data_IF_994652317234
#
_entry.id   IF_994652317234
#
_cell.length_a   1.000
_cell.length_b   1.000
_cell.length_c   1.000
_cell.angle_alpha   90.00
_cell.angle_beta   90.00
_cell.angle_gamma   90.00
#
_symmetry.space_group_name_H-M   'P 1'
#
loop_
_entity.id
_entity.type
_entity.pdbx_description
1 polymer ?
#
# COMPACT_ATOMS: atom_id res chain seq x y z
N UNK A 1 -19.14 3.30 31.29
CA UNK A 1 -17.75 3.39 31.83
C UNK A 1 -16.68 3.47 30.22
N UNK A 2 -16.60 4.35 29.26
CA UNK A 2 -16.03 4.22 28.33
C UNK A 2 -14.75 4.48 28.22
N UNK A 3 -14.23 3.23 27.96
CA UNK A 3 -12.94 3.02 27.66
C UNK A 3 -12.32 4.22 26.34
N UNK A 4 -11.48 5.02 26.94
CA UNK A 4 -11.14 6.30 26.58
C UNK A 4 -9.35 5.30 25.98
N UNK A 5 -9.81 4.85 24.79
CA UNK A 5 -8.73 4.37 23.78
C UNK A 5 -7.36 5.46 23.87
N UNK A 6 -6.68 6.18 24.56
CA UNK A 6 -5.26 6.90 24.10
C UNK A 6 -4.62 6.16 23.46
N UNK A 7 -3.84 7.47 22.45
CA UNK A 7 -2.75 7.03 21.59
C UNK A 7 -1.70 6.17 22.17
N UNK A 8 -1.08 6.60 23.51
CA UNK A 8 -0.55 5.70 24.17
C UNK A 8 -0.93 4.42 24.19
N UNK A 9 -1.96 4.45 24.62
CA UNK A 9 -2.05 2.47 24.95
C UNK A 9 -2.56 1.81 23.82
N UNK A 10 -2.50 2.15 22.80
CA UNK A 10 -2.22 1.65 21.15
C UNK A 10 -1.08 1.96 20.82
N UNK A 11 -0.11 2.42 21.30
CA UNK A 11 1.44 2.18 21.25
C UNK A 11 2.00 1.13 22.05
N UNK A 12 1.50 1.20 23.18
CA UNK A 12 1.75 -0.04 24.12
C UNK A 12 1.29 -1.43 23.53
N UNK A 13 0.27 -1.70 23.08
CA UNK A 13 -0.79 -2.63 23.02
C UNK A 13 0.26 -3.25 21.01
N UNK A 14 0.92 -2.12 20.64
CA UNK A 14 1.37 -2.66 19.29
C UNK A 14 2.79 -3.00 20.14
N UNK A 15 3.39 -2.82 20.84
CA UNK A 15 4.59 -2.79 21.08
C UNK A 15 4.43 -4.68 21.86
N UNK A 16 3.37 -4.62 22.71
CA UNK A 16 3.54 -5.61 23.44
C UNK A 16 2.74 -7.50 22.18
N UNK A 17 2.00 -6.97 21.15
CA UNK A 17 1.74 -7.56 19.95
C UNK A 17 3.06 -7.92 19.39
N UNK A 18 3.67 -7.13 19.33
CA UNK A 18 4.96 -7.20 18.68
C UNK A 18 6.45 -8.39 19.03
N UNK A 19 6.40 -7.70 20.53
CA UNK A 19 7.05 -8.64 21.54
C UNK A 19 6.42 -10.16 21.62
N UNK A 20 5.40 -10.24 21.38
CA UNK A 20 4.35 -11.79 21.69
C UNK A 20 5.19 -12.63 20.31
N UNK A 21 4.51 -11.73 19.20
CA UNK A 21 4.88 -12.12 17.81
C UNK A 21 6.05 -12.84 17.49
N UNK A 22 6.60 -11.56 17.99
CA UNK A 22 8.86 -12.14 18.29
C UNK A 22 9.00 -13.13 18.80
N UNK A 23 8.45 -13.56 20.27
CA UNK A 23 9.09 -14.89 20.72
C UNK A 23 7.75 -16.08 20.53
N UNK A 24 6.76 -15.80 19.84
CA UNK A 24 6.28 -17.14 19.22
C UNK A 24 6.70 -17.53 17.89
N UNK A 25 7.31 -16.26 17.34
CA UNK A 25 7.62 -16.78 15.74
C UNK A 25 8.78 -17.82 15.23
N UNK A 26 8.71 -19.18 15.86
CA UNK A 26 9.19 -20.17 15.49
C UNK A 26 8.58 -20.20 14.51
N UNK A 27 9.08 -19.60 13.18
CA UNK A 27 8.76 -20.03 11.69
C UNK A 27 7.27 -19.39 11.24
N UNK A 28 8.03 -17.86 11.61
CA UNK A 28 6.38 -17.13 11.42
C UNK A 28 5.02 -16.99 11.65
N UNK A 29 4.29 -18.24 12.26
CA UNK A 29 3.19 -18.37 12.95
C UNK A 29 2.97 -17.67 14.23
N UNK A 30 1.75 -18.00 14.67
CA UNK A 30 1.39 -18.11 15.99
C UNK A 30 -0.22 -18.90 16.11
N UNK A 31 -0.66 -19.10 17.10
CA UNK A 31 -1.52 -20.27 17.49
C UNK A 31 -1.44 -21.02 16.90
N UNK A 32 -0.40 -21.73 17.02
CA UNK A 32 0.03 -22.87 16.58
C UNK A 32 -0.16 -23.94 15.71
N UNK A 33 0.20 -22.48 14.51
CA UNK A 33 0.39 -22.67 12.87
C UNK A 33 -0.63 -22.34 12.41
N UNK A 34 -1.49 -22.22 13.00
CA UNK A 34 -3.63 -21.29 12.64
C UNK A 34 -3.67 -20.10 12.12
N UNK A 35 -2.40 -19.29 12.82
CA UNK A 35 -2.14 -17.51 11.78
C UNK A 35 -0.90 -18.02 10.92
N UNK A 36 -0.29 -17.66 10.13
CA UNK A 36 0.52 -17.16 9.30
C UNK A 36 0.97 -15.59 9.32
N UNK A 37 2.22 -15.32 9.41
CA UNK A 37 2.39 -14.03 9.27
C UNK A 37 3.53 -13.91 8.07
N UNK A 38 2.35 -13.44 6.80
CA UNK A 38 3.13 -13.51 5.72
C UNK A 38 4.19 -12.57 5.73
N UNK A 39 5.78 -12.68 5.00
CA UNK A 39 6.50 -11.49 5.08
C UNK A 39 5.72 -10.09 3.80
N UNK A 40 6.04 -9.05 4.88
CA UNK A 40 5.22 -8.04 3.62
C UNK A 40 5.89 -7.52 2.52
N UNK A 41 4.94 -7.86 1.47
CA UNK A 41 5.74 -8.23 -0.14
C UNK A 41 6.17 -7.01 -0.17
N UNK A 42 7.55 -7.03 -0.68
CA UNK A 42 8.63 -6.08 -1.14
C UNK A 42 7.94 -4.63 -1.87
N UNK A 43 6.70 -4.93 -2.10
CA UNK A 43 5.96 -3.70 -3.16
C UNK A 43 4.98 -3.09 -2.06
N UNK A 44 4.71 -1.92 -2.83
CA UNK A 44 3.70 -0.82 -2.56
C UNK A 44 2.58 -1.71 -2.67
N UNK A 45 1.18 -1.38 -1.59
CA UNK A 45 0.10 -0.81 -2.08
C UNK A 45 -0.42 0.34 -2.38
N UNK A 46 -1.16 0.13 -3.48
CA UNK A 46 -2.10 1.51 -3.98
C UNK A 46 -3.37 1.89 -3.34
N UNK A 47 -3.63 2.91 -3.17
CA UNK A 47 -5.27 2.68 -3.05
C UNK A 47 -5.89 3.30 -4.44
N UNK A 48 -6.71 3.42 -4.72
CA UNK A 48 -7.92 2.90 -6.10
C UNK A 48 -7.22 4.64 -6.73
N UNK A 49 -7.55 5.47 -5.76
CA UNK A 49 -7.42 6.96 -6.23
C UNK A 49 -6.05 7.29 -6.98
N UNK A 50 -4.82 6.25 -6.12
CA UNK A 50 -3.98 6.54 -6.55
C UNK A 50 -3.42 5.87 -8.16
N UNK A 51 -4.37 5.10 -8.84
CA UNK A 51 -4.20 4.58 -10.34
C UNK A 51 -4.11 5.69 -11.31
N UNK A 52 -3.61 7.24 -10.69
CA UNK A 52 -3.69 8.30 -11.67
C UNK A 52 -2.17 8.41 -12.13
N UNK A 53 -1.41 7.90 -10.98
CA UNK A 53 0.15 8.00 -11.24
C UNK A 53 0.85 6.64 -11.88
N UNK A 54 2.03 6.95 -12.03
CA UNK A 54 3.17 6.24 -13.00
C UNK A 54 3.30 5.20 -11.41
N UNK A 55 3.55 4.38 -11.80
CA UNK A 55 3.98 3.04 -10.60
C UNK A 55 4.95 2.06 -11.73
N UNK A 56 5.72 0.98 -10.53
CA UNK A 56 6.54 -0.20 -11.09
C UNK A 56 6.21 -1.24 -10.85
N UNK A 57 6.52 -2.42 -11.47
CA UNK A 57 5.77 -3.44 -11.62
C UNK A 57 6.39 -4.01 -10.30
N UNK A 58 6.96 -3.60 -9.14
CA UNK A 58 7.10 -3.99 -7.88
C UNK A 58 6.24 -3.47 -6.69
N UNK A 59 5.03 -2.35 -7.17
CA UNK A 59 3.78 -1.85 -6.39
C UNK A 59 2.72 -3.47 -6.70
N UNK A 60 2.56 -3.88 -6.02
CA UNK A 60 1.65 -5.49 -5.76
C UNK A 60 0.59 -5.31 -5.60
N UNK A 61 -0.52 -4.12 -5.33
CA UNK A 61 -1.67 -4.59 -4.87
C UNK A 61 -2.32 -2.93 -4.90
N UNK A 62 -3.78 -3.14 -5.57
CA UNK A 62 -4.46 -1.76 -5.59
C UNK A 62 -5.47 -2.17 -4.64
N UNK A 63 -5.41 -1.62 -3.63
CA UNK A 63 -6.25 -1.51 -2.31
C UNK A 63 -7.66 -1.01 -3.09
N UNK A 64 -8.84 -1.79 -2.35
CA UNK A 64 -10.28 -0.89 -2.07
C UNK A 64 -10.85 -0.49 -3.67
N UNK A 65 -10.14 -1.45 -4.49
CA UNK A 65 -10.53 -1.20 -6.35
C UNK A 65 -11.59 -1.90 -6.65
N UNK A 66 -12.85 -0.88 -6.81
CA UNK A 66 -14.34 -1.19 -7.15
C UNK A 66 -14.64 -0.88 -8.88
N UNK A 67 -15.22 -1.80 -9.60
CA UNK A 67 -15.32 -1.57 -11.12
C UNK A 67 -16.31 -0.45 -11.09
N UNK A 68 -17.41 -0.45 -10.06
CA UNK A 68 -18.22 0.79 -10.08
C UNK A 68 -17.92 2.54 -10.38
N UNK A 69 -16.41 2.19 -9.38
CA UNK A 69 -15.90 3.47 -9.31
C UNK A 69 -15.02 3.92 -10.64
N UNK A 70 -14.95 3.05 -11.33
CA UNK A 70 -13.95 3.28 -12.59
C UNK A 70 -15.32 4.78 -13.34
N UNK A 71 -13.98 5.52 -14.11
CA UNK A 71 -14.71 6.42 -14.98
C UNK A 71 -16.09 7.14 -14.57
N UNK A 72 -16.19 6.84 -13.41
CA UNK A 72 -17.85 7.98 -13.14
C UNK A 72 -17.24 9.14 -12.50
N UNK A 73 -17.87 10.31 -14.01
CA UNK A 73 -17.80 11.71 -13.55
C UNK A 73 -18.23 12.44 -12.78
N UNK A 74 -18.40 11.94 -12.36
CA UNK A 74 -19.64 12.20 -11.43
C UNK A 74 -18.82 12.16 -9.73
N UNK A 75 -17.43 11.81 -9.38
CA UNK A 75 -16.14 11.24 -8.76
C UNK A 75 -15.52 12.75 -8.91
N UNK A 76 -14.74 13.19 -7.59
CA UNK A 76 -13.66 13.91 -7.27
C UNK A 76 -12.71 13.45 -7.76
N UNK A 77 -12.45 11.88 -8.24
CA UNK A 77 -11.37 11.75 -8.30
C UNK A 77 -11.43 9.93 -9.10
N UNK A 78 -12.42 10.15 -10.25
CA UNK A 78 -12.63 8.51 -11.18
C UNK A 78 -11.59 7.90 -11.02
N UNK A 79 -11.39 6.48 -10.63
CA UNK A 79 -10.37 5.29 -10.44
C UNK A 79 -9.95 5.12 -12.49
N UNK A 80 -8.93 5.16 -12.68
CA UNK A 80 -8.41 4.65 -14.16
C UNK A 80 -8.26 3.18 -13.67
N UNK A 81 -8.48 2.95 -14.70
CA UNK A 81 -8.66 0.85 -15.30
C UNK A 81 -7.03 1.07 -15.75
N UNK A 82 -5.81 0.07 -14.84
CA UNK A 82 -4.26 0.35 -14.82
C UNK A 82 -3.91 -0.76 -15.64
N UNK A 83 -4.65 -1.31 -16.29
CA UNK A 83 -4.95 -2.97 -16.86
C UNK A 83 -4.71 -2.56 -18.67
N UNK A 84 -4.20 -3.31 -19.59
CA UNK A 84 -4.62 -3.73 -20.57
C UNK A 84 -6.42 -4.07 -20.85
N UNK A 85 -6.85 -3.57 -22.16
CA UNK A 85 -8.40 -4.10 -22.31
C UNK A 85 -8.26 -6.11 -22.77
N UNK A 86 -7.21 -6.62 -22.91
CA UNK A 86 -7.23 -7.71 -22.49
C UNK A 86 -7.00 -8.73 -21.14
N UNK A 87 -7.03 -7.77 -20.55
CA UNK A 87 -6.49 -8.14 -19.05
C UNK A 87 -8.38 -8.55 -18.66
N UNK A 88 -8.62 -9.56 -18.70
CA UNK A 88 -9.72 -10.38 -17.77
C UNK A 88 -9.83 -11.04 -16.49
N UNK A 89 -10.57 -10.23 -15.64
CA UNK A 89 -10.43 -11.08 -14.12
C UNK A 89 -11.20 -12.33 -13.86
N UNK A 90 -12.26 -12.56 -14.68
CA UNK A 90 -13.56 -13.59 -14.54
C UNK A 90 -13.23 -14.82 -15.31
N UNK A 91 -12.30 -14.63 -15.65
CA UNK A 91 -12.21 -16.41 -16.66
C UNK A 91 -11.24 -17.24 -15.80
N UNK A 92 -12.01 -18.50 -15.54
CA UNK A 92 -11.53 -19.40 -14.94
C UNK A 92 -10.06 -20.18 -14.62
N UNK A 93 -9.62 -19.86 -16.37
CA UNK A 93 -8.49 -19.92 -16.15
C UNK A 93 -7.33 -18.78 -16.12
N UNK A 94 -7.69 -17.59 -14.80
CA UNK A 94 -6.86 -16.60 -14.96
C UNK A 94 -6.35 -17.23 -13.94
N UNK A 95 -6.77 -17.93 -12.71
CA UNK A 95 -5.78 -18.40 -11.52
C UNK A 95 -5.13 -19.65 -11.96
N UNK A 96 -4.84 -20.09 -13.07
CA UNK A 96 -4.26 -21.18 -13.63
C UNK A 96 -2.92 -21.19 -14.29
N UNK A 97 -2.94 -19.95 -15.08
CA UNK A 97 -1.46 -20.18 -15.93
C UNK A 97 -0.96 -18.93 -16.26
N UNK A 98 -1.67 -17.87 -16.07
CA UNK A 98 -0.93 -16.61 -16.06
C UNK A 98 -0.53 -15.81 -15.11
N UNK A 99 0.43 -15.80 -14.04
CA UNK A 99 0.74 -14.93 -13.00
C UNK A 99 1.14 -13.67 -13.14
N UNK A 100 0.88 -13.38 -14.77
CA UNK A 100 1.33 -11.48 -14.72
C UNK A 100 0.34 -10.72 -15.22
N UNK A 101 0.29 -9.77 -14.69
CA UNK A 101 -0.71 -8.48 -14.42
C UNK A 101 -0.69 -7.94 -15.88
N UNK A 102 -1.22 -8.07 -16.57
CA UNK A 102 -0.97 -6.81 -18.26
C UNK A 102 -1.30 -5.87 -17.85
N UNK A 103 -0.66 -5.11 -17.34
CA UNK A 103 -0.74 -3.58 -16.92
C UNK A 103 -0.59 -2.66 -18.79
N UNK A 104 -1.02 -1.57 -18.11
CA UNK A 104 -1.39 -0.67 -19.32
C UNK A 104 0.49 -0.14 -18.75
N UNK A 105 1.01 0.26 -20.16
CA UNK A 105 2.13 1.12 -20.24
C UNK A 105 2.02 2.48 -20.00
N UNK A 106 1.49 3.26 -20.28
CA UNK A 106 1.02 4.34 -19.36
C UNK A 106 1.19 5.06 -18.25
N UNK A 107 0.95 3.46 -17.43
CA UNK A 107 0.71 3.52 -15.85
C UNK A 107 2.02 3.00 -15.15
N UNK A 108 2.50 2.11 -16.08
CA UNK A 108 4.04 1.49 -15.70
C UNK A 108 5.15 2.42 -15.86
N UNK A 109 5.88 2.24 -15.05
CA UNK A 109 7.40 3.29 -15.20
C UNK A 109 8.59 2.26 -14.69
N UNK A 110 9.50 2.46 -14.71
CA UNK A 110 10.98 1.96 -14.45
C UNK A 110 10.63 2.17 -12.97
N UNK A 111 11.57 0.73 -12.47
CA UNK A 111 11.54 1.03 -10.61
C UNK A 111 12.53 2.42 -10.28
N UNK A 112 13.86 2.07 -11.35
CA UNK A 112 14.78 3.48 -10.70
C UNK A 112 14.57 4.44 -10.64
N UNK A 113 13.42 5.07 -11.43
CA UNK A 113 12.69 6.46 -11.66
C UNK A 113 11.57 6.49 -11.11
N UNK A 114 10.98 5.74 -10.53
CA UNK A 114 10.03 5.76 -9.36
C UNK A 114 10.25 5.85 -8.09
N UNK A 115 11.94 5.23 -7.63
CA UNK A 115 12.53 5.57 -6.65
C UNK A 115 13.33 6.77 -6.62
N UNK A 116 13.41 7.43 -7.77
CA UNK A 116 14.23 8.45 -8.05
C UNK A 116 12.98 9.45 -7.29
N UNK A 117 12.12 9.39 -8.12
CA UNK A 117 10.65 10.31 -8.07
C UNK A 117 10.32 10.44 -6.48
N UNK A 118 10.31 9.43 -5.73
CA UNK A 118 9.86 9.18 -4.20
C UNK A 118 10.95 10.09 -3.47
N UNK A 119 11.80 9.61 -3.82
CA UNK A 119 13.21 10.07 -2.79
C UNK A 119 13.69 11.64 -2.88
N UNK A 120 13.26 11.97 -3.82
CA UNK A 120 13.11 13.67 -4.19
C UNK A 120 11.82 14.26 -3.52
N UNK A 121 10.52 13.61 -3.62
CA UNK A 121 9.51 13.74 -2.79
C UNK A 121 9.66 13.54 -1.28
N UNK A 122 10.40 12.68 -0.90
CA UNK A 122 10.00 12.59 0.87
C UNK A 122 11.31 13.51 1.27
N UNK A 123 12.40 13.52 0.19
CA UNK A 123 13.55 15.17 0.38
C UNK A 123 12.78 16.19 0.72
N UNK A 124 11.83 16.78 -0.09
CA UNK A 124 10.88 18.26 0.06
C UNK A 124 10.15 17.65 1.21
N UNK A 125 9.28 16.75 1.12
CA UNK A 125 8.56 16.96 2.43
C UNK A 125 9.21 16.81 3.68
N UNK A 126 10.42 16.48 3.83
CA UNK A 126 11.08 16.34 5.00
C UNK A 126 11.69 17.60 5.40
N UNK A 127 11.99 18.49 4.31
CA UNK A 127 12.83 19.68 4.37
C UNK A 127 10.75 21.22 4.66
N UNK A 128 10.06 20.71 3.87
CA UNK A 128 9.00 21.66 4.60
C UNK A 128 8.58 21.23 5.99
N UNK A 129 8.14 20.04 6.45
CA UNK A 129 8.16 19.38 7.56
C UNK A 129 9.20 20.50 8.57
N UNK A 130 10.60 20.00 8.60
CA UNK A 130 11.41 21.03 9.28
C UNK A 130 11.39 22.93 9.61
N UNK A 131 10.43 23.16 8.67
CA UNK A 131 10.72 24.25 8.19
C UNK A 131 9.42 24.96 9.22
N UNK A 132 8.14 24.20 8.99
CA UNK A 132 7.02 24.36 10.20
C UNK A 132 7.09 24.20 11.39
N UNK A 133 8.00 22.84 11.55
CA UNK A 133 8.53 23.06 12.78
C UNK A 133 9.04 23.95 13.82
N UNK A 134 10.00 24.19 13.22
CA UNK A 134 11.20 25.64 13.66
C UNK A 134 10.09 26.83 13.86
N UNK A 135 9.20 27.28 12.73
CA UNK A 135 7.97 28.55 12.84
C UNK A 135 7.26 28.22 13.78
N UNK A 136 6.91 27.23 14.05
CA UNK A 136 6.05 26.65 15.51
C UNK A 136 6.27 26.57 16.16
N UNK A 137 7.56 26.46 16.64
CA UNK A 137 8.59 26.52 17.80
C UNK A 137 8.81 25.39 18.65
N UNK A 138 8.09 24.08 17.98
CA UNK A 138 7.86 23.17 18.90
C UNK A 138 8.94 22.29 18.66
N UNK A 139 10.23 22.68 18.82
CA UNK A 139 11.81 22.63 19.06
C UNK A 139 12.62 23.21 20.42
#
# INVERSE_FOLDING_TARGET
MELYINFGDVGIYEVCVRHYIAKQMINRTFDEGKVGILPKALGWARDGGHTRTKFSTKDFMFHGWKYSTFNNRGEFNPWKYPFKEEQHFSGDTFCGNESEWLYNENFVEREDKINETLKRIINKTKIEYSKIVQELKLT
#
